data_IF_230876451964
#
_entry.id   IF_230876451964
#
_cell.length_a   1.000
_cell.length_b   1.000
_cell.length_c   1.000
_cell.angle_alpha   90.00
_cell.angle_beta   90.00
_cell.angle_gamma   90.00
#
_symmetry.space_group_name_H-M   'P 1'
#
loop_
_entity.id
_entity.type
_entity.pdbx_description
1 polymer ?
#
# COMPACT_ATOMS: atom_id res chain seq x y z
N UNK A 1 5.04 -3.64 -19.02
CA UNK A 1 5.55 -3.98 -17.22
C UNK A 1 4.03 -4.01 -16.99
N UNK A 2 3.60 -3.18 -16.79
CA UNK A 2 2.03 -2.58 -15.97
C UNK A 2 0.87 -3.98 -16.52
N UNK A 3 1.30 -4.31 -17.76
CA UNK A 3 0.05 -5.32 -18.54
C UNK A 3 0.19 -6.90 -18.02
N UNK A 4 1.61 -6.91 -17.83
CA UNK A 4 2.22 -8.17 -17.26
C UNK A 4 1.48 -8.65 -15.60
N UNK A 5 1.48 -7.39 -14.99
CA UNK A 5 0.50 -7.26 -13.32
C UNK A 5 -0.55 -7.49 -13.37
N UNK A 6 -1.16 -6.69 -14.52
CA UNK A 6 -2.69 -7.09 -15.06
C UNK A 6 -3.15 -8.63 -15.66
N UNK A 7 -2.48 -8.77 -16.45
CA UNK A 7 -2.42 -10.27 -17.01
C UNK A 7 -2.20 -11.57 -15.70
N UNK A 8 -0.59 -11.53 -15.04
CA UNK A 8 -1.06 -12.11 -13.86
C UNK A 8 -2.52 -12.01 -12.59
N UNK A 9 -3.31 -11.51 -12.78
CA UNK A 9 -4.06 -11.18 -11.73
C UNK A 9 -5.72 -11.75 -12.39
N UNK A 10 -5.71 -11.05 -13.92
CA UNK A 10 -6.74 -11.29 -14.50
C UNK A 10 -7.01 -12.97 -15.67
N UNK A 11 -5.54 -12.98 -15.69
CA UNK A 11 -5.86 -14.31 -16.96
C UNK A 11 -4.86 -15.61 -16.29
N UNK A 12 -4.29 -15.21 -15.27
CA UNK A 12 -3.21 -16.26 -14.22
C UNK A 12 -2.00 -16.19 -15.38
N UNK A 13 -1.22 -15.37 -16.20
CA UNK A 13 -0.14 -15.39 -16.66
C UNK A 13 1.29 -15.05 -15.82
N UNK A 14 1.46 -15.96 -15.30
CA UNK A 14 2.53 -16.22 -14.52
C UNK A 14 3.94 -16.43 -15.05
N UNK A 15 3.77 -16.52 -16.35
CA UNK A 15 4.61 -17.04 -17.23
C UNK A 15 5.16 -15.32 -18.15
N UNK A 16 4.64 -14.53 -18.40
CA UNK A 16 4.69 -13.31 -18.59
C UNK A 16 5.47 -12.09 -17.29
N UNK A 17 4.27 -12.45 -16.60
CA UNK A 17 5.34 -11.73 -15.31
C UNK A 17 6.80 -12.55 -15.07
N UNK A 18 6.55 -13.29 -14.72
CA UNK A 18 8.15 -14.11 -14.50
C UNK A 18 9.31 -13.53 -15.46
N UNK A 19 9.06 -13.84 -16.89
CA UNK A 19 9.82 -13.26 -17.73
C UNK A 19 10.78 -11.81 -17.57
N UNK A 20 9.80 -11.11 -16.77
CA UNK A 20 10.01 -9.59 -16.76
C UNK A 20 11.17 -9.52 -15.61
N UNK A 21 10.66 -10.45 -14.51
CA UNK A 21 11.78 -10.13 -13.17
C UNK A 21 13.61 -11.30 -13.42
N UNK A 22 14.36 -10.41 -13.05
CA UNK A 22 15.41 -10.88 -12.98
C UNK A 22 15.67 -11.98 -11.48
N UNK A 23 17.03 -12.23 -11.27
CA UNK A 23 16.97 -13.44 -10.19
C UNK A 23 17.15 -12.34 -9.12
N UNK A 24 18.14 -11.27 -9.42
CA UNK A 24 17.55 -10.12 -8.19
C UNK A 24 16.66 -9.10 -8.26
N UNK A 25 15.62 -8.94 -8.80
CA UNK A 25 14.25 -8.56 -8.89
C UNK A 25 13.77 -8.84 -7.61
N UNK A 26 13.10 -7.81 -6.73
CA UNK A 26 12.84 -7.95 -5.78
C UNK A 26 10.74 -7.78 -4.95
N UNK A 27 10.20 -8.95 -4.70
CA UNK A 27 8.77 -8.60 -4.51
C UNK A 27 8.40 -8.97 -3.31
N UNK A 28 7.72 -7.86 -2.85
CA UNK A 28 6.99 -7.50 -1.97
C UNK A 28 5.75 -7.63 -1.78
N UNK A 29 5.11 -8.74 -0.45
CA UNK A 29 3.98 -8.47 -0.55
C UNK A 29 3.28 -8.83 1.35
N UNK A 30 2.44 -8.02 1.64
CA UNK A 30 2.27 -8.45 3.01
C UNK A 30 4.00 -8.44 3.87
N UNK A 31 4.05 -9.75 4.27
CA UNK A 31 5.53 -9.48 5.14
C UNK A 31 6.55 -10.13 4.17
N UNK A 32 6.27 -10.61 3.33
CA UNK A 32 7.46 -11.62 2.66
C UNK A 32 7.78 -10.99 1.40
N UNK A 33 9.20 -11.38 1.63
CA UNK A 33 9.90 -10.72 -0.02
C UNK A 33 10.69 -11.31 -0.53
N UNK A 34 10.30 -11.94 -1.50
CA UNK A 34 10.67 -13.01 -2.79
C UNK A 34 11.68 -12.37 -3.47
N UNK A 35 12.48 -12.96 -4.13
CA UNK A 35 13.83 -12.78 -4.93
C UNK A 35 13.95 -13.57 -6.26
N UNK A 36 13.33 -13.01 -7.42
CA UNK A 36 13.31 -13.37 -8.75
C UNK A 36 11.68 -14.01 -8.92
N UNK A 37 11.44 -14.46 -9.87
CA UNK A 37 10.26 -14.91 -10.38
C UNK A 37 10.10 -16.22 -9.32
N UNK A 38 10.92 -17.16 -9.28
CA UNK A 38 10.72 -18.65 -8.63
C UNK A 38 10.06 -18.31 -6.93
N UNK A 39 11.11 -17.78 -6.30
CA UNK A 39 10.64 -17.24 -4.90
C UNK A 39 8.90 -16.38 -5.36
N UNK A 40 8.66 -15.33 -6.13
CA UNK A 40 7.35 -14.66 -6.16
C UNK A 40 5.87 -15.31 -6.39
N UNK A 41 6.83 -16.77 -7.46
CA UNK A 41 5.27 -17.43 -7.94
C UNK A 41 4.82 -18.04 -6.33
N UNK A 42 5.05 -18.89 -5.58
CA UNK A 42 4.25 -19.12 -4.30
C UNK A 42 2.99 -18.18 -3.85
N UNK A 43 3.74 -16.83 -3.73
CA UNK A 43 2.60 -16.05 -3.47
C UNK A 43 1.67 -15.52 -4.41
N UNK A 44 1.84 -15.32 -6.10
CA UNK A 44 0.54 -15.65 -6.92
C UNK A 44 -0.32 -16.43 -7.45
N UNK A 45 0.42 -17.46 -6.85
CA UNK A 45 -0.22 -19.28 -7.08
C UNK A 45 -1.63 -18.86 -5.83
N UNK A 46 -0.78 -18.48 -4.51
CA UNK A 46 -1.62 -19.07 -3.71
C UNK A 46 -2.91 -17.73 -3.88
N UNK A 47 -2.57 -16.72 -4.08
CA UNK A 47 -3.55 -15.92 -4.65
C UNK A 47 -4.21 -16.32 -4.89
N UNK A 48 -4.09 -17.08 -6.67
CA UNK A 48 -5.10 -17.76 -7.25
C UNK A 48 -5.54 -18.85 -6.86
N UNK A 49 -5.09 -19.38 -5.99
CA UNK A 49 -5.97 -20.52 -5.94
C UNK A 49 -6.98 -20.10 -4.52
N UNK A 50 -6.35 -19.07 -3.55
CA UNK A 50 -7.34 -18.75 -3.22
C UNK A 50 -9.00 -17.74 -3.37
N UNK A 51 -8.43 -16.80 -4.26
CA UNK A 51 -9.52 -16.07 -5.16
C UNK A 51 -9.93 -16.09 -6.37
N UNK A 52 -9.18 -16.95 -7.32
CA UNK A 52 -9.40 -17.25 -8.69
C UNK A 52 -9.09 -16.08 -9.36
N UNK A 53 -8.98 -16.30 -10.55
CA UNK A 53 -8.26 -14.98 -11.64
C UNK A 53 -9.73 -13.81 -11.33
N UNK A 54 -9.41 -12.72 -11.50
CA UNK A 54 -10.11 -11.78 -11.20
C UNK A 54 -10.74 -10.95 -12.29
N UNK A 55 -11.77 -10.34 -12.50
CA UNK A 55 -11.90 -9.30 -13.01
C UNK A 55 -11.37 -7.93 -13.42
N UNK A 56 -10.91 -7.13 -14.23
CA UNK A 56 -10.77 -5.30 -13.89
C UNK A 56 -11.84 -5.02 -14.41
N UNK A 57 -11.96 -4.01 -12.89
CA UNK A 57 -12.79 -2.67 -12.78
C UNK A 57 -12.42 -2.28 -13.09
N UNK A 58 -11.70 -1.69 -12.50
CA UNK A 58 -10.93 -0.08 -12.65
C UNK A 58 -9.43 -0.60 -12.59
N UNK A 59 -8.38 0.58 -13.67
CA UNK A 59 -7.38 0.94 -13.30
C UNK A 59 -6.61 2.30 -13.21
N UNK A 60 -6.08 2.71 -11.85
CA UNK A 60 -5.31 3.81 -12.33
C UNK A 60 -3.63 3.56 -12.22
N UNK A 61 -3.03 4.38 -13.11
CA UNK A 61 -1.77 3.95 -13.58
C UNK A 61 -0.82 4.87 -13.52
N UNK A 62 0.32 5.59 -12.70
CA UNK A 62 0.74 6.52 -12.71
C UNK A 62 2.69 6.34 -13.36
N UNK A 63 3.12 6.99 -14.39
CA UNK A 63 4.30 6.55 -14.89
C UNK A 63 5.08 6.85 -14.87
N UNK A 64 6.66 7.03 -14.13
CA UNK A 64 7.80 8.14 -14.32
C UNK A 64 8.73 6.70 -14.97
N UNK A 65 9.78 7.42 -14.88
CA UNK A 65 10.83 7.17 -15.73
C UNK A 65 11.43 5.44 -15.52
N UNK A 66 11.56 5.46 -13.88
CA UNK A 66 11.96 4.19 -13.12
C UNK A 66 10.98 3.69 -12.08
N UNK A 67 10.34 4.61 -12.15
CA UNK A 67 9.50 4.46 -11.11
C UNK A 67 7.74 4.25 -11.56
N UNK A 68 6.67 3.40 -11.62
CA UNK A 68 5.30 3.38 -11.63
C UNK A 68 4.36 3.17 -10.73
N UNK A 69 3.64 3.51 -10.03
CA UNK A 69 2.69 2.94 -9.31
C UNK A 69 1.25 2.64 -10.04
N UNK A 70 0.89 1.52 -9.65
CA UNK A 70 -0.63 1.00 -10.50
C UNK A 70 -1.35 0.66 -9.10
N UNK A 71 -2.70 1.32 -9.40
CA UNK A 71 -3.69 0.55 -9.07
C UNK A 71 -5.05 0.18 -9.27
N UNK A 72 -5.32 -1.23 -8.75
CA UNK A 72 -6.54 -1.98 -9.51
C UNK A 72 -7.24 -2.59 -9.01
N UNK A 73 -8.52 -2.03 -8.99
CA UNK A 73 -9.79 -2.52 -8.58
C UNK A 73 -10.25 -3.67 -9.36
N UNK A 74 -10.08 -5.27 -8.73
CA UNK A 74 -10.81 -6.42 -8.92
C UNK A 74 -11.27 -6.69 -8.43
N UNK A 75 -12.47 -7.27 -9.49
CA UNK A 75 -13.47 -8.49 -9.02
C UNK A 75 -12.93 -10.05 -9.10
N UNK A 76 -12.31 -10.80 -7.82
CA UNK A 76 -12.00 -12.14 -7.91
C UNK A 76 -12.99 -13.12 -7.86
N UNK A 77 -13.36 -14.18 -9.09
CA UNK A 77 -14.38 -14.88 -8.93
C UNK A 77 -14.99 -15.14 -7.94
N UNK A 78 -14.23 -16.07 -7.15
CA UNK A 78 -14.83 -16.41 -5.74
C UNK A 78 -14.51 -15.40 -4.40
N UNK A 79 -15.09 -14.34 -4.95
CA UNK A 79 -15.08 -12.85 -3.92
C UNK A 79 -16.61 -12.63 -4.63
N UNK A 80 -16.95 -11.64 -3.35
CA UNK A 80 -18.37 -10.98 -3.63
C UNK A 80 -18.43 -10.10 -3.71
N UNK A 81 -17.53 -8.87 -3.09
CA UNK A 81 -17.04 -7.76 -3.13
C UNK A 81 -15.54 -7.37 -4.24
N UNK A 82 -15.05 -5.92 -4.74
CA UNK A 82 -14.14 -6.03 -5.08
C UNK A 82 -13.08 -5.88 -4.05
N UNK A 83 -11.83 -6.41 -4.97
CA UNK A 83 -10.62 -5.72 -3.56
C UNK A 83 -9.62 -4.75 -4.48
N UNK A 84 -9.22 -3.93 -4.11
CA UNK A 84 -7.65 -2.76 -4.26
C UNK A 84 -6.43 -3.66 -3.90
N UNK A 85 -5.72 -3.74 -5.01
CA UNK A 85 -4.35 -3.76 -5.08
C UNK A 85 -3.76 -2.50 -5.56
N UNK A 86 -2.80 -2.56 -4.76
CA UNK A 86 -1.92 -1.35 -4.91
C UNK A 86 -0.46 -1.57 -5.43
N UNK A 87 0.54 -1.38 -6.13
CA UNK A 87 1.51 -1.91 -6.50
C UNK A 87 2.76 -0.07 -6.66
N UNK A 88 3.75 -0.66 -5.92
CA UNK A 88 4.94 0.51 -6.27
C UNK A 88 5.94 -0.31 -7.04
N UNK A 89 5.92 -0.07 -8.29
CA UNK A 89 7.05 -0.36 -8.97
C UNK A 89 8.24 0.38 -9.81
N UNK A 90 9.42 -0.06 -9.34
CA UNK A 90 10.75 -0.06 -9.85
C UNK A 90 10.99 -0.97 -10.57
N UNK A 91 11.86 0.05 -12.13
CA UNK A 91 12.57 -0.96 -13.00
C UNK A 91 13.09 -0.30 -14.24
N UNK A 92 13.68 -0.64 -15.10
CA UNK A 92 14.49 -0.59 -16.09
C UNK A 92 14.36 -0.29 -17.74
N UNK A 93 13.12 -0.05 -18.04
CA UNK A 93 12.66 0.31 -19.06
C UNK A 93 12.49 -1.54 -19.83
N UNK A 94 13.13 -2.76 -19.47
CA UNK A 94 13.48 -4.24 -19.82
C UNK A 94 12.39 -4.43 -18.59
N UNK A 95 12.92 -4.75 -17.47
CA UNK A 95 13.07 -5.75 -16.03
C UNK A 95 12.72 -4.44 -15.29
N UNK A 96 11.22 -5.52 -14.11
CA UNK A 96 11.00 -4.64 -12.80
C UNK A 96 12.62 -5.00 -11.44
N UNK A 97 12.56 -4.02 -11.66
CA UNK A 97 14.01 -4.11 -10.04
C UNK A 97 12.91 -4.54 -8.50
N UNK A 98 12.04 -3.56 -8.44
CA UNK A 98 11.34 -3.96 -7.36
C UNK A 98 9.36 -3.96 -7.83
N UNK A 99 8.93 -4.41 -6.83
CA UNK A 99 7.72 -4.52 -6.43
C UNK A 99 7.64 -4.59 -5.15
N UNK A 100 6.47 -3.17 -5.19
CA UNK A 100 5.69 -3.22 -3.76
C UNK A 100 4.48 -3.50 -4.11
N UNK A 101 3.73 -4.44 -3.44
CA UNK A 101 2.24 -4.87 -3.87
C UNK A 101 1.30 -4.72 -2.18
N UNK A 102 1.14 -3.83 -2.13
CA UNK A 102 -0.19 -3.48 -0.70
C UNK A 102 -1.28 -3.63 -0.85
N UNK A 103 -2.32 -4.89 -0.54
CA UNK A 103 -3.17 -5.09 -0.18
C UNK A 103 -3.77 -5.04 1.37
N UNK A 104 -5.18 -5.08 1.55
CA UNK A 104 -6.15 -5.15 2.89
C UNK A 104 -6.18 -6.85 2.67
N UNK A 105 -5.52 -7.52 3.63
CA UNK A 105 -5.91 -9.07 4.25
C UNK A 105 -7.34 -9.17 4.75
N UNK A 106 -7.31 -7.75 5.36
CA UNK A 106 -8.81 -8.01 6.53
C UNK A 106 -10.43 -7.94 5.39
N UNK A 107 -9.84 -7.15 4.61
CA UNK A 107 -10.94 -7.12 3.42
C UNK A 107 -11.16 -8.04 2.75
N UNK A 108 -9.59 -8.68 2.53
CA UNK A 108 -9.81 -9.64 1.81
C UNK A 108 -10.58 -11.16 2.66
N UNK A 109 -10.58 -11.08 4.49
CA UNK A 109 -10.94 -12.17 5.07
C UNK A 109 -12.21 -11.74 5.51
N UNK A 110 -12.69 -10.51 5.20
CA UNK A 110 -14.14 -10.21 5.55
C UNK A 110 -15.04 -10.20 4.23
N UNK A 111 -14.55 -10.85 3.28
CA UNK A 111 -15.24 -10.68 1.88
C UNK A 111 -16.07 -12.25 2.07
N UNK A 112 -17.09 -11.97 1.49
CA UNK A 112 -18.08 -13.45 0.89
C UNK A 112 -17.59 -14.33 0.16
N UNK A 113 -17.18 -15.44 0.35
CA UNK A 113 -17.14 -16.29 -1.29
C UNK A 113 -18.21 -16.48 -1.58
N UNK A 114 -18.45 -16.70 -2.68
CA UNK A 114 -19.37 -16.93 -3.96
C UNK A 114 -19.78 -18.58 -3.73
N UNK A 115 -20.63 -19.30 -3.33
CA UNK A 115 -21.02 -20.68 -3.61
C UNK A 115 -20.85 -21.43 -2.47
N UNK A 116 -20.51 -21.14 -0.98
CA UNK A 116 -21.07 -22.28 -0.21
C UNK A 116 -21.23 -20.76 1.39
N UNK A 117 -22.20 -20.96 1.69
CA UNK A 117 -22.25 -20.70 3.33
C UNK A 117 -20.81 -20.84 4.51
N UNK A 118 -20.36 -19.96 4.16
CA UNK A 118 -18.87 -19.63 5.25
C UNK A 118 -19.46 -19.44 6.58
N UNK A 119 -19.42 -20.73 7.43
CA UNK A 119 -19.76 -20.72 9.15
C UNK A 119 -18.56 -19.55 8.97
N UNK A 120 -18.97 -18.45 9.85
CA UNK A 120 -18.56 -17.10 10.27
C UNK A 120 -16.66 -17.59 10.76
N UNK A 121 -16.06 -18.32 10.35
CA UNK A 121 -14.92 -18.54 10.82
C UNK A 121 -13.94 -17.47 10.20
N UNK A 122 -13.31 -16.65 10.30
CA UNK A 122 -12.09 -15.20 9.90
C UNK A 122 -11.35 -16.49 9.31
N UNK A 123 -11.41 -16.67 7.79
CA UNK A 123 -10.30 -17.31 6.98
C UNK A 123 -9.01 -16.48 6.92
N UNK A 124 -8.59 -15.96 7.79
CA UNK A 124 -6.67 -15.74 8.33
C UNK A 124 -6.40 -16.28 6.49
N UNK A 125 -5.86 -15.48 5.86
CA UNK A 125 -5.22 -15.75 4.56
C UNK A 125 -4.59 -17.23 4.53
N UNK A 126 -4.26 -18.07 4.17
CA UNK A 126 -3.12 -18.68 4.67
C UNK A 126 -1.54 -18.53 4.40
N UNK A 127 -0.86 -18.19 5.09
CA UNK A 127 0.49 -18.12 4.73
C UNK A 127 1.13 -19.02 3.04
N UNK A 128 1.51 -18.60 2.46
CA UNK A 128 2.24 -19.66 1.08
C UNK A 128 2.57 -20.65 1.76
N UNK A 129 1.76 -22.05 1.73
CA UNK A 129 2.73 -23.39 2.06
C UNK A 129 4.26 -23.66 1.90
N UNK A 130 4.43 -22.39 1.13
CA UNK A 130 6.42 -22.77 0.40
C UNK A 130 7.00 -21.93 1.54
N UNK A 131 7.82 -22.07 2.30
CA UNK A 131 8.30 -21.08 2.71
C UNK A 131 9.11 -19.87 1.82
N UNK A 132 8.68 -18.96 1.15
CA UNK A 132 9.63 -18.26 0.35
C UNK A 132 10.67 -18.00 1.07
N UNK A 133 11.99 -18.26 1.21
CA UNK A 133 13.25 -18.23 1.89
C UNK A 133 13.40 -16.56 1.60
N UNK A 134 12.93 -16.47 3.27
CA UNK A 134 12.84 -14.72 4.09
C UNK A 134 14.93 -14.35 3.32
N UNK A 135 14.98 -13.72 2.65
CA UNK A 135 15.97 -12.86 2.87
C UNK A 135 15.44 -11.85 3.92
N UNK A 136 15.98 -11.89 5.09
CA UNK A 136 15.58 -10.86 6.53
C UNK A 136 16.36 -9.62 5.28
N UNK A 137 15.01 -8.88 5.60
CA UNK A 137 15.68 -7.42 5.18
C UNK A 137 16.61 -6.96 6.10
N UNK A 138 18.04 -7.16 5.67
CA UNK A 138 19.04 -6.49 6.28
C UNK A 138 18.71 -4.90 6.66
N UNK A 139 18.38 -4.58 5.11
CA UNK A 139 18.05 -2.58 5.38
C UNK A 139 16.90 -2.44 6.34
N UNK A 140 15.89 -3.66 6.64
CA UNK A 140 15.03 -2.83 7.63
C UNK A 140 15.58 -2.62 8.99
N UNK A 141 16.24 -3.55 9.47
CA UNK A 141 17.54 -3.29 10.54
C UNK A 141 18.19 -2.82 10.68
N UNK A 142 18.56 -1.95 9.75
CA UNK A 142 19.91 -1.05 9.86
C UNK A 142 19.16 0.21 9.93
N UNK A 143 19.19 0.80 11.41
CA UNK A 143 18.59 2.14 12.27
C UNK A 143 17.58 3.08 11.58
N UNK A 144 16.59 3.43 12.47
CA UNK A 144 15.89 4.60 12.48
C UNK A 144 16.70 5.90 12.36
N UNK A 145 17.33 5.78 11.34
CA UNK A 145 17.88 7.68 10.61
C UNK A 145 16.94 8.47 10.92
N UNK A 146 17.28 9.08 12.27
CA UNK A 146 16.54 10.65 12.87
C UNK A 146 16.04 11.09 10.92
N UNK A 147 15.67 10.63 9.95
CA UNK A 147 15.59 11.96 8.97
C UNK A 147 14.33 12.96 8.98
N UNK A 148 14.60 14.18 9.61
CA UNK A 148 13.81 15.56 9.70
C UNK A 148 14.13 16.16 8.61
N UNK A 149 14.47 15.57 7.33
CA UNK A 149 14.24 16.54 6.50
C UNK A 149 12.93 16.28 5.55
N UNK A 150 12.68 17.28 5.01
CA UNK A 150 11.78 17.07 3.57
C UNK A 150 12.43 16.32 2.80
N UNK A 151 12.01 15.67 2.41
CA UNK A 151 12.43 14.29 1.39
C UNK A 151 13.08 14.90 -0.02
N UNK A 152 13.63 14.71 -0.56
CA UNK A 152 14.23 15.55 -1.79
C UNK A 152 13.22 14.99 -2.63
N UNK A 153 12.35 14.25 -2.98
CA UNK A 153 11.55 13.72 -3.85
C UNK A 153 10.28 14.90 -3.82
N UNK A 154 10.37 15.28 -2.77
CA UNK A 154 9.34 16.33 -2.24
C UNK A 154 9.70 17.53 -3.27
N UNK A 155 11.19 18.25 -2.56
CA UNK A 155 11.55 19.57 -3.08
C UNK A 155 11.66 19.35 -4.53
N UNK A 156 11.62 18.60 -5.57
CA UNK A 156 11.47 18.00 -6.72
C UNK A 156 10.26 18.58 -7.65
N UNK A 157 9.34 18.35 -6.58
CA UNK A 157 7.93 18.44 -7.58
C UNK A 157 7.93 20.48 -7.56
N UNK A 158 6.61 20.64 -8.19
CA UNK A 158 5.91 22.02 -8.84
C UNK A 158 5.90 22.78 -7.01
N UNK A 159 6.33 23.51 -6.72
CA UNK A 159 6.11 24.51 -5.86
C UNK A 159 4.74 24.28 -5.43
N UNK A 160 3.46 24.75 -5.17
CA UNK A 160 2.57 24.44 -4.97
C UNK A 160 1.96 23.18 -4.03
N UNK A 161 2.46 21.79 -5.00
CA UNK A 161 2.64 20.41 -5.25
C UNK A 161 3.31 20.32 -3.72
N UNK A 162 4.65 20.67 -3.92
CA UNK A 162 5.58 20.28 -2.88
C UNK A 162 5.16 20.86 -1.52
N UNK A 163 4.57 21.82 -1.36
CA UNK A 163 4.06 22.89 -0.19
C UNK A 163 2.96 22.34 0.43
N UNK A 164 2.00 21.55 -0.35
CA UNK A 164 0.95 20.76 0.06
C UNK A 164 1.35 19.54 0.72
N UNK A 165 2.06 19.09 0.19
CA UNK A 165 2.92 17.29 0.21
C UNK A 165 3.42 17.49 1.66
N UNK A 166 4.17 18.67 1.69
CA UNK A 166 5.20 18.80 2.65
C UNK A 166 3.88 19.22 4.06
N UNK A 167 2.76 19.69 3.77
CA UNK A 167 2.29 20.17 4.73
C UNK A 167 1.44 18.92 5.55
N UNK A 168 0.70 18.26 4.66
CA UNK A 168 0.45 16.69 4.31
C UNK A 168 1.68 15.68 5.50
N UNK A 169 2.84 15.77 4.81
CA UNK A 169 3.90 15.02 5.64
C UNK A 169 3.81 15.58 6.98
N UNK A 170 3.86 16.85 7.29
CA UNK A 170 4.03 16.89 8.78
C UNK A 170 3.01 16.35 9.81
N UNK A 171 1.58 16.51 9.06
CA UNK A 171 0.54 15.86 9.95
C UNK A 171 1.06 14.43 10.33
N UNK A 172 1.47 13.44 9.58
CA UNK A 172 1.71 12.59 10.01
C UNK A 172 3.03 12.01 10.55
N UNK A 173 4.39 12.90 10.25
CA UNK A 173 5.62 12.73 10.71
C UNK A 173 5.51 13.44 11.81
N UNK A 174 4.91 14.32 12.42
CA UNK A 174 4.78 15.21 13.32
C UNK A 174 4.18 15.72 14.45
N UNK A 175 2.94 15.02 13.73
CA UNK A 175 1.70 14.72 14.70
C UNK A 175 1.04 16.31 14.87
N UNK A 176 1.36 17.27 13.79
CA UNK A 176 0.81 18.41 13.58
C UNK A 176 -0.29 18.27 12.80
N UNK A 177 -1.63 18.56 13.48
CA UNK A 177 -3.30 18.39 13.33
C UNK A 177 -3.35 19.72 13.18
N UNK A 178 -2.54 20.84 13.40
CA UNK A 178 -2.93 22.16 13.32
C UNK A 178 -3.38 22.46 12.03
N UNK A 179 -2.25 21.89 10.76
CA UNK A 179 -2.45 21.99 9.21
C UNK A 179 -3.45 21.15 8.63
N UNK A 180 -4.11 20.52 9.34
CA UNK A 180 -5.19 20.07 8.93
C UNK A 180 -6.11 20.12 7.84
N UNK A 181 -6.51 21.29 8.40
CA UNK A 181 -8.14 21.76 7.38
C UNK A 181 -7.48 22.92 6.03
N UNK A 182 -5.85 23.01 6.43
CA UNK A 182 -5.18 23.73 5.32
C UNK A 182 -5.28 23.15 4.68
N UNK A 183 -4.93 21.98 4.51
CA UNK A 183 -4.31 20.29 3.40
C UNK A 183 -5.65 20.21 2.59
N UNK A 184 -6.28 20.10 3.17
CA UNK A 184 -7.83 19.51 2.58
C UNK A 184 -8.55 20.14 2.30
N UNK A 185 -9.66 19.76 0.91
CA UNK A 185 -10.34 20.85 0.85
C UNK A 185 -11.86 20.03 1.78
N UNK A 186 -12.84 21.02 1.44
CA UNK A 186 -13.59 20.90 2.39
C UNK A 186 -14.46 20.17 2.12
N UNK A 187 -14.58 19.58 1.21
CA UNK A 187 -15.13 17.87 0.44
C UNK A 187 -13.87 17.17 0.14
N UNK A 188 -13.40 17.01 0.87
CA UNK A 188 -12.03 15.15 0.25
C UNK A 188 -12.62 14.17 0.71
N UNK A 189 -12.50 13.88 -0.71
CA UNK A 189 -13.11 12.28 -0.35
C UNK A 189 -12.05 11.37 -0.11
N UNK A 190 -12.49 10.65 0.95
CA UNK A 190 -11.28 9.54 1.56
C UNK A 190 -11.63 8.23 1.73
N UNK A 191 -10.79 7.62 1.35
CA UNK A 191 -10.77 6.17 1.32
C UNK A 191 -9.71 5.68 2.14
N UNK A 192 -10.02 4.96 3.63
CA UNK A 192 -9.24 4.06 4.35
C UNK A 192 -9.05 2.79 4.50
N UNK A 193 -7.72 2.35 4.69
CA UNK A 193 -7.77 1.39 4.87
C UNK A 193 -8.71 0.08 5.48
N UNK A 194 -9.22 -0.57 5.42
CA UNK A 194 -10.16 -1.69 5.98
C UNK A 194 -11.44 -1.18 5.49
N UNK A 195 -11.59 0.15 4.69
CA UNK A 195 -13.21 0.36 3.87
C UNK A 195 -12.45 0.01 2.07
N UNK A 196 -13.62 0.11 1.60
CA UNK A 196 -13.95 0.35 -0.07
C UNK A 196 -14.45 1.69 -0.43
N UNK A 197 -15.58 2.32 1.02
CA UNK A 197 -16.40 3.03 0.75
C UNK A 197 -15.63 4.53 0.95
N UNK A 198 -16.02 5.40 0.46
CA UNK A 198 -15.71 6.90 0.24
C UNK A 198 -16.00 7.54 1.74
N UNK A 199 -16.01 8.74 2.22
CA UNK A 199 -15.97 8.84 3.73
C UNK A 199 -15.46 10.29 3.13
N UNK A 200 -15.89 11.47 4.29
CA UNK A 200 -15.62 12.06 4.58
C UNK A 200 -14.03 12.78 5.11
N UNK A 201 -13.26 13.45 5.33
CA UNK A 201 -11.99 13.78 5.88
C UNK A 201 -11.82 13.82 7.05
N UNK A 202 -12.93 13.58 7.90
CA UNK A 202 -13.22 13.68 9.10
C UNK A 202 -12.84 12.06 9.39
N UNK A 203 -12.82 11.46 9.01
CA UNK A 203 -12.81 9.91 8.74
C UNK A 203 -11.22 10.06 8.88
N UNK A 204 -10.32 10.50 8.09
CA UNK A 204 -9.08 10.28 8.41
C UNK A 204 -8.53 10.95 9.57
N UNK A 205 -8.75 12.32 10.21
CA UNK A 205 -8.58 12.87 11.47
C UNK A 205 -8.92 11.39 12.53
N UNK A 206 -10.09 11.10 12.58
CA UNK A 206 -10.49 10.27 13.43
C UNK A 206 -9.20 8.99 13.21
N UNK A 207 -9.17 8.42 12.22
CA UNK A 207 -8.24 8.07 12.35
C UNK A 207 -6.65 7.46 12.71
N UNK A 208 -6.26 8.69 12.43
CA UNK A 208 -5.31 9.83 13.19
C UNK A 208 -5.39 9.97 14.70
N UNK A 209 -6.18 10.41 15.22
CA UNK A 209 -6.16 10.15 16.75
C UNK A 209 -6.67 8.87 17.14
N UNK A 210 -6.93 7.63 16.45
CA UNK A 210 -7.03 6.53 17.55
C UNK A 210 -5.77 6.09 17.12
N UNK A 211 -4.55 6.46 15.83
CA UNK A 211 -3.84 5.62 15.90
C UNK A 211 -2.64 6.42 16.90
N UNK A 212 -2.59 7.55 16.93
CA UNK A 212 -1.94 8.41 18.11
C UNK A 212 -2.13 7.81 19.33
N UNK A 213 -3.28 7.53 20.05
CA UNK A 213 -3.51 7.13 21.11
C UNK A 213 -3.09 5.25 21.57
N UNK A 214 -3.83 4.73 20.14
CA UNK A 214 -2.87 3.83 20.50
C UNK A 214 -1.14 3.35 20.30
N UNK A 215 -1.11 3.82 19.56
CA UNK A 215 0.43 3.97 19.38
C UNK A 215 1.31 5.19 20.06
N UNK A 216 2.70 5.18 20.98
CA UNK A 216 3.33 5.95 21.14
C UNK A 216 4.91 6.15 20.49
N UNK A 217 5.33 6.92 20.82
CA UNK A 217 6.75 7.30 19.90
C UNK A 217 6.78 7.08 18.77
N UNK A 218 5.31 7.67 17.96
CA UNK A 218 5.28 7.05 16.53
C UNK A 218 6.25 7.95 15.37
N UNK A 219 6.92 7.97 14.73
CA UNK A 219 7.38 8.23 13.74
C UNK A 219 7.10 7.68 12.13
N UNK A 220 6.76 8.66 11.24
CA UNK A 220 6.64 8.74 9.73
C UNK A 220 7.63 8.39 9.17
N UNK A 221 8.14 7.47 8.66
CA UNK A 221 9.27 7.34 7.40
C UNK A 221 8.84 7.75 5.76
N UNK A 222 9.13 8.77 5.04
CA UNK A 222 9.07 8.42 3.29
C UNK A 222 10.10 7.76 3.33
N UNK A 223 9.39 6.90 2.09
CA UNK A 223 10.21 5.58 1.11
C UNK A 223 9.97 6.55 -0.33
N UNK A 224 9.23 6.40 -0.77
CA UNK A 224 9.44 6.80 -2.09
C UNK A 224 8.36 7.93 -2.43
N UNK A 225 7.97 8.79 -3.36
CA UNK A 225 6.83 10.30 -3.77
C UNK A 225 7.54 9.76 -5.26
N UNK A 226 5.78 9.80 -6.05
CA UNK A 226 5.70 9.68 -7.44
C UNK A 226 4.78 10.82 -7.37
N UNK A 227 5.15 11.80 -8.67
CA UNK A 227 4.08 12.80 -9.08
C UNK A 227 3.62 12.48 -10.66
N UNK A 228 2.63 12.49 -10.33
CA UNK A 228 1.68 12.54 -12.28
C UNK A 228 1.09 13.95 -12.26
N UNK A 229 1.59 14.94 -13.23
CA UNK A 229 1.51 16.05 -13.40
C UNK A 229 -0.33 16.04 -14.04
N UNK A 230 -0.56 14.94 -14.95
CA UNK A 230 -1.28 15.06 -15.72
C UNK A 230 -2.79 14.44 -15.01
N UNK A 231 -2.61 13.65 -13.87
CA UNK A 231 -3.59 13.61 -13.00
C UNK A 231 -3.80 14.38 -11.56
N UNK A 232 -2.93 15.44 -11.86
CA UNK A 232 -2.84 16.33 -10.03
C UNK A 232 -2.53 14.93 -9.15
N UNK A 233 -1.59 13.92 -9.48
CA UNK A 233 -1.57 12.60 -8.34
C UNK A 233 -0.62 12.25 -8.29
N UNK A 234 -0.32 12.36 -6.38
CA UNK A 234 0.82 12.14 -5.74
C UNK A 234 0.83 10.69 -5.61
N UNK A 235 1.40 9.74 -5.55
CA UNK A 235 1.54 8.17 -4.68
C UNK A 235 2.77 8.26 -4.12
N UNK A 236 2.55 8.32 -2.27
CA UNK A 236 3.59 8.14 -1.84
C UNK A 236 3.51 6.69 -0.91
N UNK A 237 4.92 6.16 -0.83
CA UNK A 237 5.19 4.99 -0.31
C UNK A 237 5.75 5.24 0.92
N UNK A 238 4.97 4.87 2.01
CA UNK A 238 5.52 5.47 3.50
C UNK A 238 5.39 4.42 4.92
N UNK A 239 6.15 4.23 5.96
CA UNK A 239 6.12 3.20 6.94
C UNK A 239 5.68 4.37 7.80
N UNK A 240 5.05 4.03 8.84
CA UNK A 240 4.33 4.24 10.22
C UNK A 240 5.37 3.09 11.25
N UNK A 241 6.81 3.83 11.76
CA UNK A 241 6.74 2.99 13.07
C UNK A 241 6.18 3.24 14.36
N UNK A 242 6.18 2.60 15.28
CA UNK A 242 5.39 3.03 16.93
C UNK A 242 5.57 1.95 17.80
N UNK A 243 4.87 2.34 19.22
CA UNK A 243 5.06 1.43 20.17
C UNK A 243 3.70 1.42 20.60
N UNK A 244 2.84 0.12 20.17
CA UNK A 244 1.66 -0.16 21.01
C UNK A 244 1.86 -0.28 22.53
N UNK A 245 1.23 1.05 22.93
CA UNK A 245 0.72 0.91 24.13
C UNK A 245 0.09 0.07 25.20
N UNK A 246 -0.58 -0.35 24.88
CA UNK A 246 -1.07 -2.09 25.38
C UNK A 246 -0.11 -2.74 26.07
N UNK A 247 1.19 -2.98 25.42
CA UNK A 247 2.09 -4.41 25.92
C UNK A 247 2.72 -3.88 25.53
N UNK A 248 3.45 -2.80 25.10
CA UNK A 248 5.27 -2.03 24.97
C UNK A 248 5.42 -2.65 23.92
N UNK A 249 4.99 -2.92 23.02
CA UNK A 249 5.78 -3.65 21.26
C UNK A 249 5.43 -3.04 20.71
N UNK A 250 6.60 -3.03 19.83
CA UNK A 250 7.34 -2.56 18.51
C UNK A 250 6.25 -2.64 17.45
N UNK A 251 5.38 -2.08 16.32
CA UNK A 251 4.82 -1.69 15.51
C UNK A 251 5.40 -0.90 14.39
N UNK A 252 5.54 -1.87 13.39
CA UNK A 252 5.74 -1.12 11.96
C UNK A 252 4.85 -1.61 10.68
N UNK A 253 4.22 -0.46 10.49
CA UNK A 253 3.34 -0.56 9.16
C UNK A 253 3.74 -0.12 8.01
N UNK A 254 3.41 -0.55 7.01
CA UNK A 254 3.57 0.14 5.51
C UNK A 254 3.03 0.42 4.87
N UNK A 255 2.58 1.54 4.48
CA UNK A 255 1.13 2.26 3.79
C UNK A 255 1.66 3.04 2.41
N UNK A 256 0.67 2.86 1.74
CA UNK A 256 1.20 3.68 0.61
C UNK A 256 -0.11 4.49 0.12
N UNK A 257 -0.33 5.82 0.17
CA UNK A 257 -1.34 6.77 -0.08
C UNK A 257 -1.49 7.48 -1.61
N UNK A 258 -2.26 7.45 -1.77
CA UNK A 258 -2.68 8.05 -3.25
C UNK A 258 -3.50 9.58 -3.15
N UNK A 259 -2.97 10.60 -3.39
CA UNK A 259 -3.14 11.75 -3.42
C UNK A 259 -3.66 12.72 -4.62
N UNK A 260 -4.99 13.11 -4.77
CA UNK A 260 -5.38 14.06 -6.05
C UNK A 260 -5.19 15.43 -5.18
N UNK A 261 -4.64 16.42 -5.73
CA UNK A 261 -4.22 17.63 -5.74
C UNK A 261 -5.01 18.46 -7.01
N UNK A 262 -6.63 19.32 -6.05
CA UNK A 262 -6.71 20.60 -6.94
C UNK A 262 -6.78 21.72 -6.02
N UNK A 263 -6.27 22.70 -7.20
CA UNK A 263 -6.31 24.02 -6.52
C UNK A 263 -5.43 23.75 -4.98
N UNK A 264 -4.60 23.35 -4.71
CA UNK A 264 -3.42 23.83 -4.30
C UNK A 264 -4.16 22.96 -2.84
N UNK A 265 -5.37 22.28 -2.72
CA UNK A 265 -5.64 21.79 -1.64
C UNK A 265 -5.80 20.00 -2.25
N UNK A 266 -5.85 18.88 -0.98
CA UNK A 266 -5.86 17.68 -1.37
C UNK A 266 -7.39 17.10 -1.74
N UNK A 267 -7.76 17.16 -2.75
CA UNK A 267 -9.34 16.72 -3.30
C UNK A 267 -9.60 15.11 -3.08
N UNK A 268 -9.14 14.08 -3.37
CA UNK A 268 -8.70 13.06 -2.40
C UNK A 268 -7.91 12.57 -2.12
N UNK A 269 -8.15 11.50 -0.76
CA UNK A 269 -6.85 10.41 -0.02
C UNK A 269 -7.33 9.25 -0.45
N UNK A 270 -6.73 8.69 -1.01
CA UNK A 270 -6.67 6.91 -0.93
C UNK A 270 -5.46 6.63 0.19
N UNK A 271 -5.78 5.80 1.36
CA UNK A 271 -4.88 5.05 2.18
C UNK A 271 -5.23 3.93 2.39
N UNK A 272 -3.64 2.93 1.82
CA UNK A 272 -3.90 1.64 2.04
C UNK A 272 -2.65 0.94 2.82
N UNK A 273 -3.28 -0.01 3.48
CA UNK A 273 -2.20 -0.74 4.20
C UNK A 273 -2.78 -2.09 4.56
N UNK A 274 -2.31 -3.02 5.05
CA UNK A 274 -2.52 -4.18 5.38
C UNK A 274 -3.48 -4.48 6.96
N UNK A 275 -4.30 -3.87 6.85
CA UNK A 275 -5.28 -3.90 8.86
C UNK A 275 -4.93 -4.83 9.39
N UNK A 276 -5.24 -6.20 8.82
CA UNK A 276 -4.93 -7.39 9.65
C UNK A 276 -3.32 -7.81 10.06
N UNK A 277 -2.68 -7.55 9.37
CA UNK A 277 -1.18 -7.69 10.03
C UNK A 277 -0.91 -6.48 11.06
N UNK A 278 -1.64 -5.66 11.06
CA UNK A 278 -1.61 -4.50 11.39
C UNK A 278 -2.32 -4.97 13.23
N UNK A 279 -3.45 -4.98 12.87
CA UNK A 279 -4.14 -6.19 14.19
C UNK A 279 -3.28 -7.43 14.86
N UNK A 280 -2.45 -8.57 14.16
CA UNK A 280 -2.15 -8.61 14.51
C UNK A 280 -0.83 -8.59 15.41
N UNK A 281 -0.29 -7.33 15.11
CA UNK A 281 0.85 -6.99 15.68
C UNK A 281 0.27 -6.42 16.99
N UNK A 282 -0.71 -6.08 17.20
CA UNK A 282 -1.19 -5.55 18.00
C UNK A 282 -1.85 -7.06 19.28
N UNK A 283 -2.12 -7.99 18.33
CA UNK A 283 -2.46 -9.10 19.53
C UNK A 283 -1.31 -10.12 20.17
N UNK A 284 0.08 -9.93 19.42
CA UNK A 284 1.15 -10.46 20.17
C UNK A 284 1.89 -9.57 21.40
#
# INVERSE_FOLDING_TARGET
MINAIIDLYTKADIKTISSKLLRSSRWQQHHFTAMGSLQAQPLWLDFLAQYGVSELISKTHSKGQELETLQLILQPKKLLKPVRLSFVIKHNNTFIKSVKCVVDTLLLANNEFTGEASNNTLVIPKLPKSDPIMVCDLDNQLHPTTFHATPSDICELPTQTAETLNNWWQIWQLNNLANFESVYAKNADVILAGSNETQSKDALLNCHLALSQTLSRCYAQLETVQFDSALNQATICWTLDGTFNAKNIRVRQQILTVITITNTLISSEVMQFDTLALNQQFAL
#
